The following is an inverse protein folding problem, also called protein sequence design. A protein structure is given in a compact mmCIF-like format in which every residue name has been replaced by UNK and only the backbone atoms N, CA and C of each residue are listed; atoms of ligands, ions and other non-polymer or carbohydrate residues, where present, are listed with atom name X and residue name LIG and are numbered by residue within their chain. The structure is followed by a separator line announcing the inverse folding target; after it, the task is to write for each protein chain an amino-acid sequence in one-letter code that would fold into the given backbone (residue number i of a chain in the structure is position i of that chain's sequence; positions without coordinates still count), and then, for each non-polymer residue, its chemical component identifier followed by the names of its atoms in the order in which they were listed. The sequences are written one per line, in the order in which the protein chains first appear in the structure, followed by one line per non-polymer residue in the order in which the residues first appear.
data_IF_092844564763
#
_entry.id   IF_092844564763
#
_cell.length_a   1.000
_cell.length_b   1.000
_cell.length_c   1.000
_cell.angle_alpha   90.00
_cell.angle_beta   90.00
_cell.angle_gamma   90.00
#
_symmetry.space_group_name_H-M   'P 1'
#
loop_
_entity.id
_entity.type
_entity.pdbx_description
1 polymer ?
#
# COMPACT_ATOMS: atom_id res chain seq x y z
N UNK A 1 -18.07 28.62 -11.79
CA UNK A 1 -17.98 27.56 -10.63
C UNK A 1 -17.47 25.90 -10.73
N UNK A 2 -17.69 25.71 -12.14
CA UNK A 2 -17.58 23.82 -12.70
C UNK A 2 -16.45 23.34 -12.36
N UNK A 3 -15.77 24.05 -13.19
CA UNK A 3 -13.87 23.37 -13.31
C UNK A 3 -13.03 22.93 -12.18
N UNK A 4 -13.22 23.38 -11.00
CA UNK A 4 -13.24 23.43 -9.36
C UNK A 4 -13.29 22.20 -8.92
N UNK A 5 -14.92 21.71 -9.35
CA UNK A 5 -15.58 20.40 -8.51
C UNK A 5 -14.97 19.23 -9.54
N UNK A 6 -14.99 19.41 -10.97
CA UNK A 6 -13.80 18.58 -11.39
C UNK A 6 -12.68 17.63 -11.33
N UNK A 7 -11.84 19.27 -10.88
CA UNK A 7 -10.78 18.73 -10.36
C UNK A 7 -10.29 17.72 -9.23
N UNK A 8 -11.87 18.28 -8.12
CA UNK A 8 -11.82 17.58 -7.09
C UNK A 8 -11.95 15.74 -7.45
N UNK A 9 -13.17 15.83 -7.81
CA UNK A 9 -13.11 14.16 -8.78
C UNK A 9 -12.73 13.66 -8.69
N UNK A 10 -12.00 13.83 -9.85
CA UNK A 10 -10.36 13.43 -10.19
C UNK A 10 -9.48 12.74 -9.26
N UNK A 11 -9.26 14.24 -8.24
CA UNK A 11 -8.30 13.24 -6.92
C UNK A 11 -8.88 12.32 -6.35
N UNK A 12 -10.20 12.44 -5.98
CA UNK A 12 -11.01 10.91 -5.23
C UNK A 12 -11.32 10.08 -5.68
N UNK A 13 -11.22 10.11 -7.52
CA UNK A 13 -10.94 8.59 -7.99
C UNK A 13 -10.28 7.79 -7.89
N UNK A 14 -8.79 8.67 -8.12
CA UNK A 14 -7.55 8.14 -7.77
C UNK A 14 -7.18 7.67 -6.59
N UNK A 15 -7.68 8.39 -5.52
CA UNK A 15 -7.57 7.96 -3.88
C UNK A 15 -8.58 6.56 -3.89
N UNK A 16 -9.56 6.40 -4.37
CA UNK A 16 -10.54 5.08 -4.30
C UNK A 16 -9.64 4.15 -4.80
N UNK A 17 -9.17 4.56 -6.23
CA UNK A 17 -8.51 2.87 -6.83
C UNK A 17 -7.33 2.26 -6.17
N UNK A 18 -6.74 4.05 -5.30
CA UNK A 18 -5.29 3.51 -4.79
C UNK A 18 -5.70 2.49 -3.26
N UNK A 19 -6.99 2.96 -2.85
CA UNK A 19 -7.58 1.85 -1.54
C UNK A 19 -7.44 0.62 -2.38
N UNK A 20 -8.73 0.73 -3.26
CA UNK A 20 -8.70 -0.63 -3.98
C UNK A 20 -7.39 -1.57 -4.12
N UNK A 21 -6.22 -0.59 -4.78
CA UNK A 21 -5.59 -2.03 -5.12
C UNK A 21 -4.89 -2.18 -3.67
N UNK A 22 -5.21 -1.61 -2.30
CA UNK A 22 -4.36 -2.14 -1.14
C UNK A 22 -5.55 -3.05 -0.40
N UNK A 23 -6.45 -3.18 -1.03
CA UNK A 23 -7.40 -4.43 -0.59
C UNK A 23 -7.03 -5.27 -1.48
N UNK A 24 -6.43 -5.14 -2.75
CA UNK A 24 -5.84 -6.46 -3.07
C UNK A 24 -4.47 -6.76 -2.56
N UNK A 25 -3.75 -6.09 -2.07
CA UNK A 25 -2.46 -6.40 -1.89
C UNK A 25 -1.34 -5.86 -2.39
N UNK A 26 -1.95 -4.41 -3.30
CA UNK A 26 -1.18 -4.76 -4.52
C UNK A 26 -0.30 -2.48 -4.15
N UNK A 27 0.01 -3.00 -2.98
CA UNK A 27 0.53 -1.66 -2.49
C UNK A 27 1.60 -0.45 -3.40
N UNK A 28 2.47 -1.68 -4.09
CA UNK A 28 3.42 -0.25 -4.76
C UNK A 28 2.31 0.10 -6.34
N UNK A 29 1.54 -0.66 -6.81
CA UNK A 29 0.53 0.08 -7.81
C UNK A 29 -0.09 1.28 -6.76
N UNK A 30 -0.59 0.91 -5.70
CA UNK A 30 -1.64 2.18 -5.30
C UNK A 30 -0.79 2.90 -4.91
N UNK A 31 0.82 3.38 -4.64
CA UNK A 31 1.40 4.01 -4.19
C UNK A 31 1.19 5.34 -5.82
N UNK A 32 1.20 4.71 -6.71
CA UNK A 32 1.24 5.65 -8.06
C UNK A 32 -0.38 6.23 -8.22
N UNK A 33 -1.23 5.31 -7.72
CA UNK A 33 -2.40 6.07 -8.11
C UNK A 33 -2.41 7.43 -6.84
N UNK A 34 -2.66 7.16 -5.57
CA UNK A 34 -2.08 8.21 -4.60
C UNK A 34 -1.11 9.02 -5.62
N UNK A 35 0.11 9.31 -5.83
CA UNK A 35 0.71 9.85 -6.78
C UNK A 35 -0.35 10.66 -7.71
N UNK A 36 -0.34 10.01 -8.43
CA UNK A 36 -1.96 11.00 -9.07
C UNK A 36 -2.76 11.90 -8.71
N UNK A 37 -3.17 11.14 -7.48
CA UNK A 37 -4.38 12.03 -6.61
C UNK A 37 -3.77 13.28 -6.40
N UNK A 38 -2.29 13.38 -5.48
CA UNK A 38 -1.55 14.07 -5.42
C UNK A 38 -1.15 15.57 -6.27
N UNK A 39 -1.10 15.11 -7.81
CA UNK A 39 -0.56 15.70 -8.84
C UNK A 39 -1.60 16.60 -9.32
N UNK A 40 -3.15 16.11 -8.83
CA UNK A 40 -4.32 17.19 -9.14
C UNK A 40 -4.53 17.83 -7.23
N UNK A 41 -4.76 17.37 -6.35
CA UNK A 41 -4.69 17.75 -4.93
C UNK A 41 -3.40 17.73 -4.30
N UNK A 42 -2.27 18.24 -4.34
CA UNK A 42 -0.89 18.57 -3.69
C UNK A 42 -1.44 18.25 -2.07
N UNK A 43 -2.51 19.14 -1.63
CA UNK A 43 -2.72 19.36 -0.19
C UNK A 43 -3.63 18.61 0.12
N UNK A 44 -4.13 16.92 -0.43
CA UNK A 44 -5.07 15.81 0.42
C UNK A 44 -4.34 15.32 1.12
N UNK A 45 -4.58 15.80 2.57
CA UNK A 45 -4.35 14.68 3.77
C UNK A 45 -4.40 13.34 3.53
N UNK A 46 -5.59 13.24 3.29
CA UNK A 46 -6.24 11.44 2.58
C UNK A 46 -5.43 11.06 1.68
N UNK A 47 -4.80 11.36 0.85
CA UNK A 47 -3.95 10.66 -0.18
C UNK A 47 -2.57 10.81 0.04
N UNK A 48 -2.27 11.73 1.08
CA UNK A 48 -1.20 11.64 1.85
C UNK A 48 -0.41 10.53 2.59
N UNK A 49 -1.67 10.39 3.36
CA UNK A 49 -2.03 9.51 4.61
C UNK A 49 -1.82 7.31 4.01
N UNK A 50 -2.85 7.91 3.25
CA UNK A 50 -2.75 6.72 1.87
C UNK A 50 -2.01 5.97 2.03
N UNK A 51 -1.26 6.83 0.76
CA UNK A 51 0.46 6.86 0.51
C UNK A 51 1.25 6.37 0.99
N UNK A 52 1.39 7.24 2.25
CA UNK A 52 2.78 6.60 3.78
C UNK A 52 2.21 4.99 4.16
N UNK A 53 0.89 4.85 4.39
CA UNK A 53 0.23 3.66 4.73
C UNK A 53 0.87 2.36 3.68
N UNK A 54 1.03 3.05 1.98
CA UNK A 54 1.18 2.02 1.29
C UNK A 54 3.09 1.72 1.13
N UNK A 55 3.76 2.84 1.57
CA UNK A 55 4.82 2.43 2.01
C UNK A 55 5.44 1.76 2.77
N UNK A 56 4.55 1.71 3.89
CA UNK A 56 5.15 1.13 5.26
C UNK A 56 4.54 -0.56 4.93
N UNK A 57 3.78 -0.79 3.95
CA UNK A 57 3.30 -1.96 3.19
C UNK A 57 4.50 -2.51 2.68
N UNK A 58 4.72 -1.61 1.38
CA UNK A 58 5.91 -2.00 0.65
C UNK A 58 7.51 -2.40 1.29
N UNK A 59 7.47 -1.63 2.68
CA UNK A 59 9.03 -1.81 3.00
C UNK A 59 8.50 -3.03 4.17
N UNK A 60 7.35 -3.77 4.70
CA UNK A 60 7.18 -4.57 5.55
C UNK A 60 7.33 -5.80 4.51
N UNK A 61 6.78 -5.84 3.33
CA UNK A 61 6.84 -7.08 2.48
C UNK A 61 8.33 -7.34 1.99
N UNK A 62 9.01 -6.36 1.80
CA UNK A 62 10.51 -6.51 1.76
C UNK A 62 11.27 -6.63 2.54
N UNK A 63 10.97 -6.44 4.12
CA UNK A 63 11.68 -7.20 5.07
C UNK A 63 11.37 -8.50 5.07
N UNK A 64 10.46 -9.03 4.96
CA UNK A 64 9.77 -10.26 5.12
C UNK A 64 10.43 -11.25 4.13
N UNK A 65 10.43 -10.64 3.17
CA UNK A 65 11.22 -11.21 2.11
C UNK A 65 12.74 -11.37 2.50
N UNK A 66 13.34 -10.32 2.83
CA UNK A 66 14.70 -10.05 3.43
C UNK A 66 14.76 -10.81 4.60
N UNK A 67 14.28 -10.99 5.63
CA UNK A 67 14.14 -11.92 6.62
C UNK A 67 14.30 -13.36 6.77
N UNK A 68 14.00 -13.99 5.86
CA UNK A 68 14.70 -15.03 5.76
C UNK A 68 13.66 -16.43 6.76
N UNK A 69 12.70 -15.94 6.83
CA UNK A 69 12.16 -16.95 7.66
C UNK A 69 11.57 -18.09 6.70
N UNK A 70 12.61 -18.90 6.90
CA UNK A 70 12.91 -19.94 5.97
C UNK A 70 11.31 -20.77 6.62
N UNK A 71 10.68 -21.49 5.87
CA UNK A 71 9.34 -22.02 6.33
C UNK A 71 9.79 -23.74 6.84
N UNK A 72 11.31 -23.72 6.81
CA UNK A 72 11.77 -25.05 7.18
C UNK A 72 12.50 -24.91 8.93
N UNK A 73 12.52 -23.49 9.25
CA UNK A 73 13.11 -23.82 10.43
C UNK A 73 12.10 -23.72 12.18
N UNK A 74 10.80 -23.69 11.56
CA UNK A 74 9.83 -23.77 12.62
C UNK A 74 8.77 -25.31 12.74
N UNK A 75 9.06 -26.16 12.11
CA UNK A 75 8.22 -27.63 11.46
C UNK A 75 8.98 -28.61 12.10
N UNK A 76 8.53 -28.87 13.28
CA UNK A 76 9.24 -30.00 14.16
C UNK A 76 10.00 -30.70 14.11
N UNK A 77 11.24 -30.32 15.00
CA UNK A 77 11.82 -31.75 15.63
C UNK A 77 11.09 -32.29 16.97
N UNK A 78 10.48 -32.96 16.92
CA UNK A 78 10.16 -34.14 17.70
C UNK A 78 11.36 -34.94 17.72
N UNK A 79 11.59 -34.00 19.12
CA UNK A 79 12.55 -34.99 20.28
C UNK A 79 12.56 -36.72 20.45
N UNK A 80 12.72 -37.47 19.41
CA UNK A 80 12.84 -38.82 19.76
C UNK A 80 13.71 -38.55 20.98
N UNK A 81 13.33 -38.93 22.20
CA UNK A 81 13.82 -39.51 23.19
C UNK A 81 13.97 -41.10 23.46
N UNK A 82 14.76 -41.46 22.93
CA UNK A 82 15.43 -42.81 23.00
C UNK A 82 16.18 -42.91 24.28
#
# INVERSE_FOLDING_TARGET
MGVVLTVELNALAWITLGRAQLNFGEPDIAIKSFDRALAIKPNSEEAQDDRKSAFHLVKRRKQLHSSGLSDTENRFVVGDKT
#
